data_IF_519958956543
#
_entry.id   IF_519958956543
#
_cell.length_a   1.000
_cell.length_b   1.000
_cell.length_c   1.000
_cell.angle_alpha   90.00
_cell.angle_beta   90.00
_cell.angle_gamma   90.00
#
_symmetry.space_group_name_H-M   'P 1'
#
loop_
_entity.id
_entity.type
_entity.pdbx_description
1 polymer ?
#
# COMPACT_ATOMS: atom_id res chain seq x y z
N UNK A 1 -25.65 14.45 10.77
CA UNK A 1 -25.19 15.42 10.22
C UNK A 1 -24.75 15.13 8.57
N UNK A 2 -25.43 15.66 7.54
CA UNK A 2 -25.78 15.09 6.00
C UNK A 2 -24.27 15.82 5.42
N UNK A 3 -23.67 14.84 5.24
CA UNK A 3 -22.20 15.24 4.23
C UNK A 3 -22.96 14.78 3.05
N UNK A 4 -23.70 16.16 2.40
CA UNK A 4 -24.17 16.31 0.79
C UNK A 4 -22.96 15.86 0.44
N UNK A 5 -23.01 14.81 -0.52
CA UNK A 5 -21.96 14.66 -1.48
C UNK A 5 -22.74 15.33 -2.41
N UNK A 6 -22.86 16.74 -2.91
CA UNK A 6 -22.55 17.55 -4.24
C UNK A 6 -22.29 16.92 -5.37
N UNK A 7 -23.28 16.06 -6.24
CA UNK A 7 -23.10 14.96 -7.14
C UNK A 7 -22.59 16.72 -8.10
N UNK A 8 -21.78 16.82 -8.89
CA UNK A 8 -21.72 18.33 -9.46
C UNK A 8 -22.72 18.47 -10.55
N UNK A 9 -24.21 19.36 -9.79
CA UNK A 9 -25.08 19.15 -11.13
C UNK A 9 -24.60 20.68 -11.78
N UNK A 10 -23.32 20.71 -12.07
CA UNK A 10 -22.81 21.79 -13.25
C UNK A 10 -21.94 21.39 -14.38
N UNK A 11 -22.27 20.35 -14.59
CA UNK A 11 -21.41 19.94 -16.10
C UNK A 11 -23.19 20.17 -16.38
N UNK A 12 -23.69 21.29 -17.05
CA UNK A 12 -23.92 21.73 -17.93
C UNK A 12 -23.65 21.12 -19.35
N UNK A 13 -24.02 20.76 -20.35
CA UNK A 13 -23.83 19.99 -21.31
C UNK A 13 -23.36 21.14 -22.54
N UNK A 14 -21.99 21.74 -22.00
CA UNK A 14 -21.22 22.46 -22.92
C UNK A 14 -21.24 21.91 -24.55
N UNK A 15 -21.93 22.63 -25.18
CA UNK A 15 -22.01 22.29 -26.76
C UNK A 15 -21.03 22.85 -27.23
N UNK A 16 -20.27 22.37 -28.15
CA UNK A 16 -19.48 23.05 -29.53
C UNK A 16 -19.79 24.05 -29.55
N UNK A 17 -20.68 24.41 -29.96
CA UNK A 17 -21.14 25.82 -30.54
C UNK A 17 -20.58 27.09 -29.59
N UNK A 18 -20.97 26.69 -28.14
CA UNK A 18 -20.72 27.36 -27.22
C UNK A 18 -19.30 27.39 -26.72
N UNK A 19 -18.14 26.92 -27.09
CA UNK A 19 -17.03 27.02 -26.46
C UNK A 19 -16.34 28.10 -27.98
N UNK A 20 -16.71 27.77 -29.09
CA UNK A 20 -16.89 28.73 -30.25
C UNK A 20 -16.76 30.41 -29.89
N UNK A 21 -17.77 30.42 -28.79
CA UNK A 21 -17.58 32.09 -28.50
C UNK A 21 -16.76 32.34 -27.24
N UNK A 22 -16.07 33.36 -27.89
CA UNK A 22 -15.20 33.87 -27.20
C UNK A 22 -15.75 34.26 -25.62
N UNK A 23 -17.10 35.47 -26.14
CA UNK A 23 -17.69 35.98 -24.64
C UNK A 23 -18.12 35.18 -23.48
N UNK A 24 -18.85 33.43 -23.52
CA UNK A 24 -18.69 32.81 -23.32
C UNK A 24 -17.45 31.76 -22.64
N UNK A 25 -16.71 31.65 -23.19
CA UNK A 25 -15.26 31.07 -22.93
C UNK A 25 -15.31 32.48 -21.75
N UNK A 26 -14.87 33.73 -21.67
CA UNK A 26 -14.18 34.80 -20.58
C UNK A 26 -15.28 34.95 -19.67
N UNK A 27 -16.39 34.79 -19.77
CA UNK A 27 -17.37 34.59 -18.32
C UNK A 27 -17.10 33.32 -17.54
N UNK A 28 -17.04 32.40 -18.11
CA UNK A 28 -16.85 30.56 -17.98
C UNK A 28 -15.37 30.95 -17.40
N UNK A 29 -14.56 31.40 -17.71
CA UNK A 29 -13.20 31.31 -16.76
C UNK A 29 -13.52 32.56 -15.49
N UNK A 30 -14.17 34.11 -15.67
CA UNK A 30 -14.86 34.75 -14.95
C UNK A 30 -15.28 33.75 -13.41
N UNK A 31 -16.47 32.74 -14.00
CA UNK A 31 -16.81 32.28 -12.90
C UNK A 31 -16.14 30.77 -12.36
N UNK A 32 -15.29 30.65 -12.84
CA UNK A 32 -14.31 29.24 -12.16
C UNK A 32 -15.78 27.86 -12.89
N UNK A 33 -16.09 28.12 -13.82
CA UNK A 33 -16.69 26.80 -14.69
C UNK A 33 -16.29 26.13 -15.13
N UNK A 34 -14.94 27.33 -15.83
CA UNK A 34 -13.92 26.25 -16.78
C UNK A 34 -13.46 25.20 -16.01
N UNK A 35 -12.53 25.61 -14.72
CA UNK A 35 -12.04 24.95 -13.33
C UNK A 35 -13.09 23.90 -13.12
N UNK A 36 -14.61 23.69 -12.86
CA UNK A 36 -14.69 22.88 -12.53
C UNK A 36 -15.37 22.03 -13.66
N UNK A 37 -15.75 21.91 -14.62
CA UNK A 37 -15.69 21.21 -15.82
C UNK A 37 -14.11 20.37 -15.94
N UNK A 38 -13.30 21.04 -15.65
CA UNK A 38 -11.61 20.72 -15.69
C UNK A 38 -12.05 19.17 -14.84
N UNK A 39 -13.01 19.32 -13.63
CA UNK A 39 -12.83 18.39 -13.07
C UNK A 39 -13.45 17.09 -13.26
N UNK A 40 -14.21 16.62 -14.52
CA UNK A 40 -14.30 15.41 -14.78
C UNK A 40 -13.04 14.64 -15.72
N UNK A 41 -11.95 15.95 -15.71
CA UNK A 41 -11.11 15.34 -17.05
C UNK A 41 -9.90 14.20 -15.57
N UNK A 42 -9.58 13.34 -15.81
CA UNK A 42 -8.49 12.42 -15.00
C UNK A 42 -7.41 13.40 -15.43
N UNK A 43 -6.86 13.47 -14.27
CA UNK A 43 -5.86 14.07 -14.22
C UNK A 43 -5.19 15.74 -14.05
N UNK A 44 -6.26 16.19 -14.50
CA UNK A 44 -6.22 17.44 -14.16
C UNK A 44 -6.25 18.76 -12.72
N UNK A 45 -5.75 19.15 -12.39
CA UNK A 45 -5.60 19.88 -10.73
C UNK A 45 -6.55 19.82 -10.19
N UNK A 46 -7.88 20.46 -10.82
CA UNK A 46 -9.52 20.40 -10.60
C UNK A 46 -9.87 18.85 -9.92
N UNK A 47 -9.45 17.70 -11.19
CA UNK A 47 -9.82 16.42 -10.39
C UNK A 47 -9.04 15.90 -8.99
N UNK A 48 -7.71 16.50 -9.01
CA UNK A 48 -7.30 15.81 -7.66
C UNK A 48 -7.25 16.61 -6.60
N UNK A 49 -7.42 17.67 -6.87
CA UNK A 49 -8.25 18.90 -5.32
C UNK A 49 -10.03 17.91 -5.18
N UNK A 50 -10.72 17.44 -6.26
CA UNK A 50 -11.79 16.99 -5.79
C UNK A 50 -11.72 15.62 -5.33
N UNK A 51 -10.51 14.86 -5.38
CA UNK A 51 -10.08 13.32 -4.57
C UNK A 51 -9.36 13.62 -3.19
N UNK A 52 -8.99 14.27 -3.34
CA UNK A 52 -8.15 14.92 -2.02
C UNK A 52 -9.12 15.46 -1.09
N UNK A 53 -10.19 15.44 -1.37
CA UNK A 53 -11.52 16.08 -0.84
C UNK A 53 -12.14 14.97 -0.72
N UNK A 54 -12.09 14.42 -0.97
CA UNK A 54 -13.16 12.87 -0.90
C UNK A 54 -12.01 12.15 -0.27
N UNK A 55 -11.02 11.62 0.30
CA UNK A 55 -10.04 11.36 0.63
C UNK A 55 -10.05 11.92 2.25
N UNK A 56 -10.06 13.18 2.23
CA UNK A 56 -10.45 13.99 3.79
C UNK A 56 -11.35 13.49 4.38
N UNK A 57 -12.57 13.89 3.61
CA UNK A 57 -14.17 13.04 4.03
C UNK A 57 -14.33 11.57 4.67
N UNK A 58 -13.68 10.62 3.72
CA UNK A 58 -13.55 9.13 4.19
C UNK A 58 -12.80 8.98 5.51
N UNK A 59 -11.22 10.03 5.26
CA UNK A 59 -10.96 9.95 6.73
C UNK A 59 -11.72 10.35 8.01
N UNK A 60 -12.40 11.38 7.59
CA UNK A 60 -13.54 12.07 9.02
C UNK A 60 -14.32 11.26 9.03
N UNK A 61 -15.26 10.37 8.43
CA UNK A 61 -16.26 9.70 8.56
C UNK A 61 -15.90 8.32 9.52
N UNK A 62 -14.79 7.29 8.58
CA UNK A 62 -14.45 6.43 8.66
C UNK A 62 -13.55 6.26 10.09
N UNK A 63 -12.72 7.15 9.51
CA UNK A 63 -11.64 7.34 11.13
C UNK A 63 -10.62 6.74 9.99
N UNK A 64 -9.45 6.91 11.02
CA UNK A 64 -7.95 6.43 10.53
C UNK A 64 -7.86 5.12 9.15
N UNK A 65 -7.16 5.22 8.24
CA UNK A 65 -7.65 4.33 7.17
C UNK A 65 -6.54 2.95 7.79
N UNK A 66 -7.58 1.63 7.16
CA UNK A 66 -7.08 0.32 7.98
C UNK A 66 -6.08 0.37 6.46
N UNK A 67 -4.70 0.27 6.86
CA UNK A 67 -3.50 -0.39 5.53
C UNK A 67 -3.32 -2.19 5.85
N UNK A 68 -4.16 -2.58 4.82
CA UNK A 68 -4.07 -3.76 4.65
C UNK A 68 -2.84 -4.22 3.87
N UNK A 69 -1.81 -5.49 4.68
CA UNK A 69 -0.30 -5.08 4.55
C UNK A 69 -0.31 -7.12 4.29
N UNK A 70 0.26 -7.41 3.13
CA UNK A 70 0.34 -9.42 2.93
C UNK A 70 1.55 -9.37 3.17
N UNK A 71 2.33 -9.50 3.97
CA UNK A 71 3.63 -10.14 3.98
C UNK A 71 4.04 -11.74 3.86
N UNK A 72 4.47 -12.39 2.67
CA UNK A 72 4.58 -13.62 2.02
C UNK A 72 6.20 -14.08 2.58
N UNK A 73 6.20 -15.14 3.42
CA UNK A 73 7.23 -16.23 3.36
C UNK A 73 8.29 -16.98 2.11
N UNK A 74 9.33 -16.11 1.84
CA UNK A 74 10.26 -16.89 0.88
C UNK A 74 11.22 -17.25 1.44
N UNK A 75 11.23 -18.34 2.14
CA UNK A 75 12.45 -18.76 3.18
C UNK A 75 12.91 -19.46 1.97
N UNK A 76 12.70 -20.41 0.72
CA UNK A 76 13.63 -20.71 0.10
C UNK A 76 15.42 -19.52 -0.57
N UNK A 77 14.34 -18.39 -0.54
CA UNK A 77 15.37 -17.35 -1.18
C UNK A 77 16.33 -16.07 0.20
N UNK A 78 16.46 -17.01 1.39
CA UNK A 78 16.60 -16.35 2.82
C UNK A 78 18.42 -17.10 2.60
N UNK A 79 19.33 -16.69 2.07
CA UNK A 79 20.65 -17.27 2.08
C UNK A 79 20.94 -17.21 3.73
N UNK A 80 20.50 -16.64 4.46
CA UNK A 80 20.51 -16.57 5.97
C UNK A 80 20.28 -18.02 6.87
N UNK A 81 18.84 -17.79 6.44
CA UNK A 81 17.89 -18.78 7.26
C UNK A 81 18.66 -20.52 6.52
N UNK A 82 19.05 -20.50 5.44
CA UNK A 82 19.71 -21.92 4.78
C UNK A 82 20.69 -22.22 5.59
N UNK A 83 21.74 -21.11 5.79
CA UNK A 83 23.10 -21.36 6.21
C UNK A 83 22.69 -22.20 7.86
N UNK A 84 21.17 -21.35 8.60
CA UNK A 84 21.21 -21.70 10.00
C UNK A 84 20.46 -23.11 9.79
N UNK A 85 19.64 -23.29 8.95
CA UNK A 85 19.15 -24.75 8.89
C UNK A 85 20.32 -25.97 8.23
N UNK A 86 20.81 -25.34 7.66
CA UNK A 86 22.19 -26.48 7.23
C UNK A 86 22.86 -26.96 8.35
N UNK A 87 22.94 -25.64 9.13
CA UNK A 87 24.40 -26.16 10.74
C UNK A 87 23.53 -26.70 11.71
N UNK A 88 21.48 -26.07 11.72
CA UNK A 88 21.01 -26.74 12.51
C UNK A 88 21.03 -28.65 11.89
N UNK A 89 20.46 -28.57 10.97
CA UNK A 89 20.30 -30.02 10.68
C UNK A 89 20.77 -31.18 10.35
N UNK A 90 22.40 -30.55 9.22
CA UNK A 90 23.27 -31.32 9.18
C UNK A 90 24.44 -31.22 9.04
N UNK A 91 24.74 -29.76 10.65
CA UNK A 91 25.70 -29.78 11.07
C UNK A 91 26.77 -29.25 10.61
N UNK A 92 26.45 -28.91 8.83
CA UNK A 92 27.80 -28.51 8.35
C UNK A 92 27.64 -26.66 8.54
N UNK A 93 28.60 -26.27 8.47
CA UNK A 93 28.72 -24.52 8.26
C UNK A 93 28.96 -24.02 6.88
N UNK A 94 28.35 -23.93 6.21
CA UNK A 94 28.02 -23.26 4.81
C UNK A 94 28.56 -21.72 4.78
N UNK A 95 29.00 -21.30 3.52
CA UNK A 95 28.72 -19.85 3.51
C UNK A 95 27.41 -18.83 2.74
N UNK A 96 26.74 -18.15 2.78
CA UNK A 96 25.80 -17.43 2.20
C UNK A 96 25.90 -17.74 0.60
N UNK A 97 27.00 -17.64 0.28
CA UNK A 97 26.73 -17.97 -1.43
C UNK A 97 26.59 -19.50 -1.85
N UNK A 98 27.09 -20.45 -1.19
CA UNK A 98 26.99 -21.57 -0.77
C UNK A 98 25.41 -21.89 -0.79
N UNK A 99 24.59 -21.15 0.08
CA UNK A 99 23.24 -21.25 0.16
C UNK A 99 22.34 -20.93 -0.78
N UNK A 100 23.21 -19.75 -1.58
CA UNK A 100 22.11 -19.58 -2.63
C UNK A 100 22.00 -20.40 -3.91
N UNK A 101 23.72 -21.13 -4.02
CA UNK A 101 23.60 -22.32 -5.41
C UNK A 101 22.96 -23.52 -5.05
N UNK A 102 22.62 -24.00 -4.04
CA UNK A 102 21.79 -24.80 -2.98
C UNK A 102 20.60 -25.63 -4.52
N UNK A 103 20.54 -26.15 -4.71
CA UNK A 103 19.44 -27.19 -5.50
C UNK A 103 17.52 -26.65 -4.55
N UNK A 104 17.06 -26.80 -5.61
CA UNK A 104 15.58 -26.17 -4.88
C UNK A 104 15.14 -27.53 -3.56
N UNK A 105 15.50 -28.55 -4.28
CA UNK A 105 15.22 -29.85 -3.51
C UNK A 105 15.73 -29.61 -1.95
N UNK A 106 16.73 -29.68 -2.36
CA UNK A 106 17.77 -29.43 -0.93
C UNK A 106 17.32 -28.60 -0.03
N UNK A 107 16.89 -27.00 -0.47
CA UNK A 107 16.48 -25.70 0.44
C UNK A 107 14.69 -26.80 1.03
N UNK A 108 14.21 -27.19 0.24
CA UNK A 108 12.78 -27.30 0.42
C UNK A 108 13.09 -29.00 1.61
N UNK A 109 13.96 -29.44 1.75
CA UNK A 109 14.39 -30.47 2.07
C UNK A 109 14.60 -30.11 3.65
N UNK A 110 15.60 -29.04 3.51
CA UNK A 110 15.64 -28.61 5.12
C UNK A 110 15.33 -27.77 5.46
N UNK A 111 14.20 -26.78 5.04
CA UNK A 111 13.05 -26.18 5.27
C UNK A 111 11.95 -26.88 6.16
N UNK A 112 11.49 -28.29 5.53
CA UNK A 112 10.48 -29.17 5.84
C UNK A 112 10.94 -30.06 7.32
N UNK A 113 12.47 -30.37 7.04
CA UNK A 113 13.27 -30.94 8.77
C UNK A 113 12.64 -30.24 9.61
N UNK A 114 13.04 -28.30 9.62
CA UNK A 114 12.91 -27.62 10.64
C UNK A 114 12.28 -26.67 10.45
N UNK A 115 10.74 -26.72 10.19
CA UNK A 115 9.72 -26.00 9.82
C UNK A 115 9.66 -24.69 11.37
N UNK A 116 10.22 -25.04 12.36
CA UNK A 116 10.33 -24.26 13.74
C UNK A 116 11.52 -22.97 13.56
N UNK A 117 12.45 -23.35 13.40
CA UNK A 117 13.30 -22.53 13.02
C UNK A 117 12.70 -21.24 11.90
N UNK A 118 12.22 -21.77 10.81
CA UNK A 118 11.81 -21.14 9.54
C UNK A 118 10.73 -20.22 10.48
N UNK A 119 9.71 -20.65 10.70
CA UNK A 119 8.69 -19.86 11.66
C UNK A 119 9.26 -18.70 12.27
N UNK A 120 10.23 -19.16 13.43
CA UNK A 120 11.01 -17.70 14.29
C UNK A 120 11.59 -17.39 13.34
N UNK A 121 12.49 -17.86 12.52
CA UNK A 121 12.50 -16.61 11.60
C UNK A 121 12.31 -15.45 10.62
N UNK A 122 11.14 -16.26 10.63
CA UNK A 122 9.80 -15.13 9.75
C UNK A 122 9.46 -14.00 11.10
N UNK A 123 8.83 -14.59 11.80
CA UNK A 123 8.74 -14.05 12.64
C UNK A 123 9.44 -12.51 13.64
N UNK A 124 11.17 -12.96 13.57
CA UNK A 124 11.50 -12.70 13.60
C UNK A 124 12.63 -10.95 12.82
N UNK A 125 12.02 -11.26 11.52
CA UNK A 125 12.46 -10.69 10.48
C UNK A 125 10.53 -9.56 10.61
N UNK A 126 9.81 -10.55 10.55
CA UNK A 126 8.55 -9.26 10.22
C UNK A 126 8.57 -8.24 11.85
N UNK A 127 9.29 -9.05 12.73
CA UNK A 127 9.17 -7.49 14.42
C UNK A 127 10.03 -6.89 13.61
N UNK A 128 11.19 -7.40 13.21
CA UNK A 128 11.82 -6.21 12.91
C UNK A 128 11.81 -4.95 11.93
N UNK A 129 11.44 -5.68 10.79
CA UNK A 129 9.93 -4.96 9.87
C UNK A 129 9.07 -3.55 10.33
N UNK A 130 8.93 -4.18 11.45
CA UNK A 130 7.70 -3.42 12.50
C UNK A 130 8.60 -2.34 13.18
N UNK A 131 9.93 -2.88 13.56
CA UNK A 131 10.59 -2.05 14.71
C UNK A 131 10.63 -0.85 13.73
N UNK A 132 10.91 -1.41 12.45
CA UNK A 132 11.83 0.07 11.34
C UNK A 132 10.06 0.77 11.10
N UNK A 133 8.91 0.16 10.97
CA UNK A 133 7.97 0.83 10.97
C UNK A 133 7.44 1.86 11.58
N UNK A 134 7.71 1.23 12.98
CA UNK A 134 7.30 2.16 13.83
C UNK A 134 8.26 3.32 14.49
N UNK A 135 9.66 3.43 13.60
CA UNK A 135 10.61 4.93 13.29
C UNK A 135 9.98 5.77 12.37
N UNK A 136 8.85 5.37 11.86
CA UNK A 136 7.99 6.22 10.44
C UNK A 136 6.85 6.90 10.96
N UNK A 137 6.57 6.76 12.60
CA UNK A 137 5.46 7.45 13.42
C UNK A 137 4.20 6.96 13.00
N UNK A 138 4.13 5.48 13.51
CA UNK A 138 2.39 4.96 13.66
C UNK A 138 2.61 4.61 14.78
N UNK A 139 2.98 5.46 15.71
CA UNK A 139 2.53 4.68 17.04
C UNK A 139 1.41 4.98 17.85
N UNK A 140 0.28 6.22 17.37
CA UNK A 140 -1.23 6.14 17.31
C UNK A 140 -1.97 5.24 16.67
N UNK A 141 -1.18 4.04 15.96
CA UNK A 141 -2.24 3.00 14.93
C UNK A 141 -1.94 1.91 15.69
N UNK A 142 -1.12 1.54 16.54
CA UNK A 142 -0.50 0.02 17.03
C UNK A 142 -1.31 0.06 18.33
N UNK A 143 -2.01 0.85 18.61
CA UNK A 143 -2.82 1.08 20.04
C UNK A 143 -4.28 0.46 19.89
N UNK A 144 -4.81 1.04 18.49
CA UNK A 144 -5.78 0.52 18.45
C UNK A 144 -6.52 -0.85 17.99
N UNK A 145 -5.65 -1.63 18.39
CA UNK A 145 -6.03 -3.50 17.49
C UNK A 145 -6.20 -3.02 15.84
N UNK A 146 -5.65 -1.96 14.90
CA UNK A 146 -6.33 -2.06 13.83
C UNK A 146 -5.03 -3.00 12.81
N UNK A 147 -3.94 -3.28 13.73
CA UNK A 147 -3.09 -3.82 13.17
C UNK A 147 -3.64 -5.74 13.10
N UNK A 148 -4.60 -6.29 12.54
CA UNK A 148 -5.15 -7.63 12.39
C UNK A 148 -3.79 -8.29 11.46
N UNK A 149 -2.90 -8.91 12.15
CA UNK A 149 -1.80 -9.90 11.35
C UNK A 149 -2.23 -11.04 10.67
N UNK A 150 -2.89 -10.93 9.85
CA UNK A 150 -3.44 -12.74 9.29
C UNK A 150 -2.65 -13.25 8.91
N UNK A 151 -2.03 -14.37 10.04
CA UNK A 151 -1.03 -15.11 9.68
C UNK A 151 -1.80 -16.31 9.55
N UNK A 152 -1.73 -16.74 7.82
CA UNK A 152 -2.09 -18.20 7.59
C UNK A 152 -1.22 -19.38 7.74
#
# INVERSE_FOLDING_TARGET
>A
MNIVFRKNPQLHDITASQVANKEYVDSSISQDHAYKFMASITGSPAYWEQQKKKVLGMVRQFGIFTLFITLTAAETHWRELLVILKKTVDKEDITEETAGEMSFEEKARLIRTDPITCAQYFDHRFKRFLRLGKMLKMDHLADTGLFTTFTE
#
